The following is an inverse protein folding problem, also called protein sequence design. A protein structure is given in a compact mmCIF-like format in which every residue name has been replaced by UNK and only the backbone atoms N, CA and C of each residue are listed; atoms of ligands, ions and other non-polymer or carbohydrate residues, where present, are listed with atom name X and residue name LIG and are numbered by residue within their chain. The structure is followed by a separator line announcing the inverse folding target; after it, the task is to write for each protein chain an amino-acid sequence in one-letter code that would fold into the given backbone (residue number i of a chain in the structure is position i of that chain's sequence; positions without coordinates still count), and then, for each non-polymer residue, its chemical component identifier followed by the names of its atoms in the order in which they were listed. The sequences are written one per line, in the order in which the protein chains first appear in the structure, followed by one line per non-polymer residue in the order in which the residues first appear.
data_IF_503019640811
#
_entry.id   IF_503019640811
#
_cell.length_a   1.000
_cell.length_b   1.000
_cell.length_c   1.000
_cell.angle_alpha   90.00
_cell.angle_beta   90.00
_cell.angle_gamma   90.00
#
_symmetry.space_group_name_H-M   'P 1'
#
loop_
_entity.id
_entity.type
_entity.pdbx_description
1 polymer ?
#
# COMPACT_ATOMS: atom_id res chain seq x y z
N UNK A 1 -4.53 23.31 22.62
CA UNK A 1 -5.24 21.97 22.52
C UNK A 1 -3.39 21.11 22.03
N UNK A 2 -3.01 20.10 23.18
CA UNK A 2 -1.93 18.93 22.93
C UNK A 2 -2.74 18.25 21.37
N UNK A 3 -2.65 17.96 20.56
CA UNK A 3 -2.48 16.55 20.04
C UNK A 3 -1.88 15.51 20.76
N UNK A 4 -1.96 14.92 21.43
CA UNK A 4 -1.59 13.77 22.33
C UNK A 4 -1.07 12.46 21.06
N UNK A 5 0.38 13.10 20.10
CA UNK A 5 0.87 12.73 18.98
C UNK A 5 1.48 11.93 20.30
N UNK A 6 1.60 10.64 20.04
CA UNK A 6 2.68 9.76 20.71
C UNK A 6 4.17 10.10 19.92
N UNK A 7 5.36 10.69 20.44
CA UNK A 7 6.41 10.54 19.67
C UNK A 7 6.71 9.55 18.99
N UNK A 8 7.88 9.85 17.89
CA UNK A 8 7.53 8.84 16.55
C UNK A 8 9.18 9.07 16.33
N UNK A 9 10.24 8.19 15.60
CA UNK A 9 10.77 8.29 14.62
C UNK A 9 11.07 7.70 13.24
N UNK A 10 11.16 8.39 12.28
CA UNK A 10 10.88 7.25 11.23
C UNK A 10 12.09 6.93 10.49
N UNK A 11 11.64 5.82 10.42
CA UNK A 11 12.85 4.17 10.23
C UNK A 11 12.46 3.54 8.49
N UNK A 12 13.86 3.86 7.68
CA UNK A 12 13.88 3.33 6.72
C UNK A 12 14.16 1.74 6.28
N UNK A 13 13.23 0.67 6.47
CA UNK A 13 13.61 -0.11 6.02
C UNK A 13 13.50 -0.91 4.46
N UNK A 14 14.53 -1.98 4.07
CA UNK A 14 15.00 -2.13 2.81
C UNK A 14 14.63 -3.61 2.53
N UNK A 15 13.28 -4.25 1.97
CA UNK A 15 13.44 -5.72 1.76
C UNK A 15 13.73 -6.11 0.31
N UNK A 16 14.44 -6.60 -0.05
CA UNK A 16 14.46 -7.04 -1.69
C UNK A 16 14.17 -8.73 -2.07
N UNK A 17 13.10 -8.95 -2.89
CA UNK A 17 12.48 -10.13 -3.14
C UNK A 17 12.37 -10.06 -5.06
N UNK A 18 12.61 -11.64 -5.24
CA UNK A 18 12.89 -12.13 -6.50
C UNK A 18 11.45 -11.98 -7.20
N UNK A 19 11.41 -11.63 -7.87
CA UNK A 19 10.18 -11.53 -9.01
C UNK A 19 9.08 -13.12 -9.02
N UNK A 20 9.57 -13.44 -8.82
CA UNK A 20 8.85 -15.01 -8.71
C UNK A 20 8.06 -15.65 -7.62
N UNK A 21 8.81 -14.85 -6.21
CA UNK A 21 8.23 -14.98 -4.95
C UNK A 21 7.89 -13.42 -4.40
N UNK A 22 7.05 -12.94 -5.27
CA UNK A 22 6.46 -11.62 -4.76
C UNK A 22 5.62 -11.82 -3.87
N UNK A 23 5.81 -11.60 -2.42
CA UNK A 23 4.68 -11.59 -1.60
C UNK A 23 4.75 -10.22 -0.93
N UNK A 24 3.65 -9.43 -0.24
CA UNK A 24 3.87 -7.74 0.10
C UNK A 24 4.92 -8.10 1.71
N UNK A 25 6.16 -8.06 1.74
CA UNK A 25 6.75 -8.09 2.85
C UNK A 25 6.12 -7.22 4.25
N UNK A 26 5.50 -5.99 3.64
CA UNK A 26 4.87 -5.07 4.13
C UNK A 26 4.27 -5.14 5.06
N UNK A 27 3.85 -5.90 5.20
CA UNK A 27 2.23 -6.28 6.20
C UNK A 27 2.68 -7.00 7.20
N UNK A 28 3.99 -7.80 7.18
CA UNK A 28 4.50 -8.17 8.66
C UNK A 28 5.27 -7.02 9.46
N UNK A 29 4.99 -5.72 8.76
CA UNK A 29 5.51 -4.56 9.27
C UNK A 29 4.09 -4.29 10.46
N UNK A 30 3.50 -3.96 9.81
CA UNK A 30 2.38 -3.46 10.46
C UNK A 30 1.55 -4.15 11.70
N UNK A 31 2.18 -5.22 11.88
CA UNK A 31 1.98 -6.41 12.66
C UNK A 31 2.98 -6.42 14.06
N UNK A 32 4.12 -5.71 13.55
CA UNK A 32 4.69 -5.29 14.94
C UNK A 32 4.57 -5.08 15.75
N UNK A 33 4.63 -5.61 17.20
CA UNK A 33 4.20 -5.00 18.30
C UNK A 33 5.58 -3.83 18.42
N UNK A 34 4.66 -2.57 19.04
CA UNK A 34 5.38 -1.17 19.12
C UNK A 34 5.78 -0.31 18.28
N UNK A 35 5.08 -0.58 16.96
CA UNK A 35 5.22 0.65 16.43
C UNK A 35 3.60 1.67 16.74
N UNK A 36 3.91 2.66 15.55
CA UNK A 36 2.72 3.63 16.59
C UNK A 36 1.40 2.94 16.03
N UNK A 37 0.38 2.48 17.18
CA UNK A 37 -0.91 1.77 17.19
C UNK A 37 -1.87 2.27 17.70
N UNK A 38 -2.57 2.67 16.66
CA UNK A 38 -4.03 2.82 16.76
C UNK A 38 -4.56 2.47 15.02
N UNK A 39 -5.46 1.83 15.11
CA UNK A 39 -6.27 1.88 13.81
C UNK A 39 -6.85 2.67 12.85
N UNK A 40 -6.86 4.01 13.28
CA UNK A 40 -6.82 5.15 12.95
C UNK A 40 -5.27 6.16 12.03
N UNK A 41 -4.06 5.33 12.96
CA UNK A 41 -2.91 6.12 12.67
C UNK A 41 -2.24 5.10 11.36
N UNK A 42 -1.11 5.35 10.16
CA UNK A 42 -0.75 4.68 9.41
C UNK A 42 0.27 4.42 9.86
N UNK A 43 1.16 3.10 10.01
CA UNK A 43 2.44 2.77 10.91
C UNK A 43 3.45 2.98 9.44
N UNK A 44 3.16 3.14 8.84
CA UNK A 44 3.80 3.17 7.22
C UNK A 44 3.37 4.41 6.67
N UNK A 45 4.14 5.46 6.79
CA UNK A 45 4.63 6.30 5.86
C UNK A 45 4.52 6.20 4.64
N UNK A 46 5.50 6.03 3.86
CA UNK A 46 5.56 6.48 2.81
C UNK A 46 6.57 4.77 2.08
N UNK A 47 6.01 4.53 0.73
CA UNK A 47 6.75 3.31 0.20
C UNK A 47 7.48 3.45 -0.91
N UNK A 48 8.43 3.96 -1.00
CA UNK A 48 9.31 3.16 -2.38
C UNK A 48 9.50 1.73 -3.04
N UNK A 49 9.39 1.82 -4.15
CA UNK A 49 9.44 0.42 -5.01
C UNK A 49 9.86 0.52 -6.29
N UNK A 50 10.98 -0.35 -6.05
CA UNK A 50 12.20 -0.40 -7.80
C UNK A 50 12.04 -1.74 -8.02
N UNK A 51 11.98 -1.57 -9.33
CA UNK A 51 11.52 -2.74 -9.99
C UNK A 51 13.44 -2.81 -11.10
N UNK A 52 13.70 -3.91 -10.85
CA UNK A 52 14.97 -4.33 -11.07
C UNK A 52 14.54 -5.56 -11.88
N UNK A 53 14.80 -5.39 -13.54
CA UNK A 53 14.23 -6.55 -14.58
C UNK A 53 15.73 -6.74 -15.01
N UNK A 54 16.57 -6.24 -15.01
CA UNK A 54 17.79 -7.20 -15.02
C UNK A 54 18.11 -8.37 -14.08
N UNK A 55 17.76 -8.08 -12.75
CA UNK A 55 18.23 -8.76 -11.64
C UNK A 55 17.18 -9.65 -11.02
N UNK A 56 15.93 -9.62 -11.83
CA UNK A 56 14.73 -9.99 -11.95
C UNK A 56 13.95 -9.82 -10.13
N UNK A 57 14.44 -8.59 -9.47
CA UNK A 57 14.43 -8.17 -8.28
C UNK A 57 13.05 -6.98 -8.27
N UNK A 58 12.38 -7.42 -6.82
CA UNK A 58 11.32 -5.87 -6.46
C UNK A 58 12.10 -5.41 -5.13
N UNK A 59 12.25 -4.20 -4.85
CA UNK A 59 12.67 -3.63 -3.55
C UNK A 59 11.62 -3.10 -3.29
N UNK A 60 11.17 -3.41 -2.11
CA UNK A 60 10.51 -2.16 -0.73
C UNK A 60 11.41 -1.51 0.21
N UNK A 61 10.83 0.11 -0.39
CA UNK A 61 11.49 0.85 1.11
C UNK A 61 10.51 1.17 1.91
N UNK A 62 9.85 0.85 2.83
CA UNK A 62 9.01 1.71 3.58
C UNK A 62 9.94 2.60 4.67
N UNK A 63 9.09 3.57 4.67
CA UNK A 63 9.20 4.57 6.07
C UNK A 63 8.25 4.40 6.80
N UNK A 64 8.93 3.54 8.00
CA UNK A 64 8.07 3.05 9.08
C UNK A 64 7.86 3.96 10.35
N UNK A 65 7.08 4.52 11.33
CA UNK A 65 7.06 5.26 12.24
C UNK A 65 7.16 4.27 13.67
N UNK A 66 7.82 4.66 14.07
CA UNK A 66 8.49 4.10 15.48
C UNK A 66 8.70 4.79 16.50
N UNK A 67 8.10 4.06 17.82
CA UNK A 67 8.15 4.86 18.87
C UNK A 67 9.60 4.30 19.61
N UNK A 68 10.27 5.67 19.72
CA UNK A 68 11.59 5.93 20.16
C UNK A 68 12.01 4.72 21.37
N UNK A 69 11.37 4.35 21.80
CA UNK A 69 11.71 3.55 23.57
C UNK A 69 12.13 2.00 22.85
N UNK A 70 11.31 1.73 21.68
CA UNK A 70 11.44 0.29 20.85
C UNK A 70 12.09 -0.40 19.88
N UNK A 71 13.03 0.55 19.89
CA UNK A 71 14.00 0.70 18.19
C UNK A 71 14.57 -0.60 18.35
N UNK A 72 15.27 -1.23 19.67
CA UNK A 72 15.39 -3.01 19.06
C UNK A 72 14.73 -3.86 18.71
N UNK A 73 13.16 -3.65 19.52
CA UNK A 73 12.40 -4.53 19.24
C UNK A 73 11.85 -4.95 18.02
N UNK A 74 11.99 -3.47 17.80
CA UNK A 74 11.45 -2.92 15.61
C UNK A 74 12.52 -3.78 15.24
N UNK A 75 13.68 -3.28 15.19
CA UNK A 75 14.74 -3.61 14.45
C UNK A 75 15.13 -5.34 14.40
N UNK A 76 14.85 -6.02 15.14
CA UNK A 76 15.02 -7.42 15.39
C UNK A 76 14.28 -8.23 15.05
N UNK A 77 12.80 -7.68 14.60
CA UNK A 77 11.56 -8.12 13.70
C UNK A 77 11.98 -7.67 12.23
N UNK A 78 12.04 -6.60 12.03
CA UNK A 78 12.61 -6.58 10.75
C UNK A 78 13.29 -7.33 9.75
N UNK A 79 14.08 -7.57 10.82
CA UNK A 79 15.50 -8.80 10.15
C UNK A 79 14.94 -9.89 10.12
N UNK A 80 13.55 -10.75 10.65
CA UNK A 80 13.24 -11.55 10.28
C UNK A 80 12.43 -11.91 8.91
N UNK A 81 12.17 -10.05 8.44
CA UNK A 81 10.85 -10.33 7.27
C UNK A 81 11.95 -10.52 5.81
N UNK A 82 11.20 -12.00 5.38
CA UNK A 82 11.78 -12.62 4.06
C UNK A 82 12.10 -10.70 3.31
N UNK A 83 13.62 -10.96 2.44
CA UNK A 83 14.09 -10.04 1.84
C UNK A 83 14.44 -9.17 2.78
N UNK A 84 14.85 -8.89 3.97
CA UNK A 84 15.29 -7.98 4.61
C UNK A 84 16.72 -7.39 4.33
N UNK A 85 17.02 -6.21 3.97
CA UNK A 85 18.53 -5.93 3.54
C UNK A 85 19.05 -4.98 4.43
N UNK A 86 18.29 -3.93 4.62
CA UNK A 86 18.99 -2.83 5.53
C UNK A 86 17.66 -1.80 5.73
N UNK A 87 18.53 -1.47 7.30
CA UNK A 87 17.35 -0.31 7.72
C UNK A 87 18.30 0.86 8.30
N UNK A 88 17.93 2.22 7.64
CA UNK A 88 18.38 3.19 8.23
C UNK A 88 17.54 3.98 9.33
N UNK A 89 17.98 4.76 10.37
CA UNK A 89 17.37 6.16 11.33
C UNK A 89 17.23 7.07 10.13
N UNK A 90 15.92 7.81 10.13
CA UNK A 90 16.15 9.20 9.46
C UNK A 90 15.82 10.57 9.86
N UNK A 91 15.35 9.86 10.95
CA UNK A 91 15.44 10.90 11.85
C UNK A 91 15.90 10.83 13.53
N UNK A 92 16.66 11.85 13.97
CA UNK A 92 17.97 11.87 14.93
C UNK A 92 16.76 12.26 16.16
N UNK A 93 15.61 13.14 16.08
CA UNK A 93 14.80 13.37 17.47
C UNK A 93 13.40 13.24 16.98
N UNK A 94 12.59 12.92 18.42
CA UNK A 94 11.34 12.72 18.32
C UNK A 94 10.65 14.40 17.86
N UNK A 95 10.10 14.49 16.85
CA UNK A 95 9.27 16.00 16.70
C UNK A 95 10.30 16.63 15.66
N UNK A 96 11.16 16.14 15.28
CA UNK A 96 11.69 16.81 14.07
C UNK A 96 10.87 16.88 12.74
N UNK A 97 10.79 18.23 12.07
CA UNK A 97 9.64 18.34 11.59
C UNK A 97 9.33 17.25 9.96
N UNK A 98 8.98 16.60 9.55
CA UNK A 98 9.04 15.33 8.78
C UNK A 98 7.53 15.71 8.50
N UNK A 99 7.32 16.25 6.96
CA UNK A 99 6.00 16.48 6.53
C UNK A 99 5.10 14.96 5.80
N UNK A 100 3.81 15.42 6.40
CA UNK A 100 3.21 13.73 5.91
C UNK A 100 3.31 13.79 4.38
N UNK A 101 3.19 12.68 4.19
CA UNK A 101 2.71 12.67 2.77
C UNK A 101 2.05 12.69 2.18
N UNK A 102 1.16 13.24 0.97
CA UNK A 102 -0.23 13.43 0.72
C UNK A 102 -0.81 12.41 0.43
N UNK A 103 -0.23 11.03 0.06
CA UNK A 103 -0.72 10.10 0.02
C UNK A 103 -0.20 8.61 0.86
N UNK A 104 -0.59 8.41 1.90
CA UNK A 104 -0.01 7.74 2.93
C UNK A 104 -0.25 5.89 2.19
N UNK A 105 0.69 4.84 2.90
CA UNK A 105 0.38 3.42 1.61
C UNK A 105 -0.06 2.71 2.83
N UNK A 106 -0.87 1.93 2.53
CA UNK A 106 -2.08 0.64 3.43
C UNK A 106 -2.33 -0.24 2.78
N UNK A 107 -1.90 -1.43 3.98
CA UNK A 107 -1.43 -3.04 3.91
C UNK A 107 -2.31 -3.20 4.50
N UNK A 108 -3.10 -3.11 5.40
CA UNK A 108 -3.87 -3.79 6.45
C UNK A 108 -5.59 -3.45 5.92
N UNK A 109 -6.15 -4.36 5.39
CA UNK A 109 -7.88 -4.34 4.61
C UNK A 109 -8.62 -4.14 5.99
N UNK A 110 -8.28 -4.58 7.12
CA UNK A 110 -8.93 -4.86 8.06
C UNK A 110 -8.97 -3.45 8.92
N UNK A 111 -8.38 -2.42 8.41
CA UNK A 111 -8.48 -1.29 9.08
C UNK A 111 -9.19 -0.21 7.83
N UNK A 112 -9.71 -0.61 6.74
CA UNK A 112 -10.76 -0.07 5.81
C UNK A 112 -11.55 1.19 6.66
N UNK A 113 -11.52 2.12 6.96
CA UNK A 113 -12.82 3.36 7.25
C UNK A 113 -13.29 4.13 6.54
N UNK A 114 -14.29 4.48 6.69
CA UNK A 114 -15.31 5.49 5.98
C UNK A 114 -14.22 7.36 6.49
N UNK A 115 -13.53 6.93 7.83
CA UNK A 115 -12.57 8.25 8.00
C UNK A 115 -12.21 8.58 6.94
N UNK A 116 -11.53 8.15 6.01
CA UNK A 116 -10.25 8.00 5.43
C UNK A 116 -10.59 9.49 4.65
N UNK A 117 -10.14 10.82 4.26
CA UNK A 117 -10.69 11.15 3.27
C UNK A 117 -9.71 11.51 2.64
N UNK A 118 -8.32 11.27 2.72
CA UNK A 118 -7.48 11.29 1.57
C UNK A 118 -6.99 10.31 0.65
N UNK A 119 -6.31 11.11 -0.15
CA UNK A 119 -5.91 9.72 -1.34
C UNK A 119 -4.63 8.74 -0.28
N UNK A 120 -5.02 7.20 -0.70
CA UNK A 120 -3.37 6.62 -0.27
C UNK A 120 -3.12 5.42 -1.38
N UNK A 121 -2.35 4.77 -1.06
CA UNK A 121 -1.82 3.69 -1.42
C UNK A 121 -1.99 2.22 -0.76
N UNK A 122 -2.93 1.47 -1.89
CA UNK A 122 -3.17 0.31 -1.53
C UNK A 122 -2.27 -1.09 -2.17
N UNK A 123 -1.77 -2.18 -1.50
CA UNK A 123 -0.98 -2.83 -1.98
C UNK A 123 -1.36 -4.42 -1.82
N UNK A 124 -1.43 -5.57 -2.52
CA UNK A 124 -2.12 -7.22 -2.66
C UNK A 124 -2.06 -7.42 -3.73
N UNK A 125 -2.52 -8.85 -3.28
CA UNK A 125 -2.36 -9.87 -4.70
C UNK A 125 -3.99 -9.90 -5.55
N UNK A 126 -3.69 -9.78 -6.91
CA UNK A 126 -4.99 -9.19 -7.46
C UNK A 126 -6.10 -10.96 -7.06
N UNK A 127 -7.14 -10.59 -6.87
CA UNK A 127 -8.17 -12.21 -7.28
C UNK A 127 -9.26 -11.42 -7.59
N UNK A 128 -10.40 -12.47 -8.19
CA UNK A 128 -12.00 -12.23 -8.44
C UNK A 128 -11.84 -11.05 -9.71
N UNK A 129 -10.92 -11.02 -10.43
CA UNK A 129 -10.32 -9.58 -11.46
C UNK A 129 -11.82 -10.53 -12.45
N UNK A 130 -13.15 -9.19 -12.85
CA UNK A 130 -14.16 -9.38 -13.82
C UNK A 130 -13.69 -8.28 -14.62
N UNK A 131 -14.31 -9.29 -16.10
CA UNK A 131 -13.85 -7.95 -17.22
C UNK A 131 -14.86 -6.95 -17.40
N UNK A 132 -14.53 -5.83 -18.11
CA UNK A 132 -15.38 -4.22 -18.17
C UNK A 132 -16.28 -3.82 -17.99
N UNK A 133 -16.52 -3.90 -17.49
CA UNK A 133 -18.27 -3.04 -17.03
C UNK A 133 -18.38 -1.76 -17.09
N UNK A 134 -19.84 -1.09 -17.23
CA UNK A 134 -20.24 0.13 -17.01
C UNK A 134 -21.42 0.71 -16.82
N UNK A 135 -21.34 1.56 -15.87
CA UNK A 135 -22.37 2.07 -14.86
C UNK A 135 -22.53 4.00 -15.46
N UNK A 136 -23.34 3.85 -14.63
CA UNK A 136 -23.82 5.75 -14.65
C UNK A 136 -22.72 6.98 -14.58
N UNK A 137 -21.80 6.47 -13.78
CA UNK A 137 -20.13 6.94 -13.91
C UNK A 137 -19.18 6.52 -14.55
N UNK A 138 -19.02 5.76 -15.53
CA UNK A 138 -18.19 5.19 -16.76
C UNK A 138 -18.35 3.81 -17.06
N UNK A 139 -16.66 3.61 -17.66
CA UNK A 139 -16.39 2.24 -17.61
C UNK A 139 -15.44 1.50 -16.74
N UNK A 140 -15.43 0.77 -16.38
CA UNK A 140 -14.76 0.16 -14.94
C UNK A 140 -14.15 -1.30 -14.75
N UNK A 141 -13.16 -1.68 -14.26
CA UNK A 141 -12.57 -2.59 -14.00
C UNK A 141 -13.13 -3.17 -12.44
N UNK A 142 -13.76 -4.16 -12.06
CA UNK A 142 -13.48 -4.79 -10.89
C UNK A 142 -12.45 -5.94 -10.28
N UNK A 143 -11.92 -5.57 -9.02
CA UNK A 143 -11.03 -7.21 -8.75
C UNK A 143 -10.90 -6.90 -7.28
N UNK A 144 -10.21 -7.78 -6.36
CA UNK A 144 -10.41 -7.67 -5.10
C UNK A 144 -9.05 -7.89 -5.09
N UNK A 145 -8.15 -6.96 -4.10
CA UNK A 145 -6.71 -7.25 -3.39
C UNK A 145 -7.02 -7.91 -2.35
N UNK A 146 -6.18 -9.03 -1.95
CA UNK A 146 -5.75 -9.68 -1.29
C UNK A 146 -4.73 -10.03 -0.70
N UNK A 147 -4.97 -9.47 0.90
CA UNK A 147 -3.32 -9.78 2.01
C UNK A 147 -3.18 -11.46 2.04
N UNK A 148 -2.28 -11.04 3.03
CA UNK A 148 -1.17 -12.15 2.82
C UNK A 148 -2.25 -13.50 3.73
N UNK A 149 -2.81 -12.95 4.44
CA UNK A 149 -4.33 -13.39 5.52
C UNK A 149 -5.69 -14.31 5.11
N UNK A 150 -5.80 -13.64 3.95
CA UNK A 150 -6.78 -13.21 2.31
C UNK A 150 -7.68 -12.97 3.12
N UNK A 151 -7.50 -11.60 3.83
CA UNK A 151 -8.59 -10.11 4.06
C UNK A 151 -8.49 -9.84 2.37
N UNK A 152 -9.67 -9.17 1.92
CA UNK A 152 -9.95 -8.95 0.66
C UNK A 152 -10.37 -7.43 0.82
N UNK A 153 -9.61 -6.31 -0.22
CA UNK A 153 -10.11 -5.03 -0.91
C UNK A 153 -10.55 -4.74 -1.43
N UNK A 154 -12.39 -4.27 -2.14
CA UNK A 154 -12.60 -4.74 -3.75
C UNK A 154 -12.39 -3.47 -4.21
N UNK A 155 -11.83 -3.41 -5.15
CA UNK A 155 -11.28 -2.37 -6.04
C UNK A 155 -11.94 -2.24 -7.44
N UNK A 156 -12.03 -0.77 -7.73
CA UNK A 156 -13.17 -0.28 -8.62
C UNK A 156 -11.85 0.67 -9.18
N UNK A 157 -11.51 0.28 -10.69
CA UNK A 157 -10.74 0.64 -11.94
C UNK A 157 -11.88 1.48 -12.69
N UNK A 158 -11.49 2.63 -12.56
CA UNK A 158 -12.11 3.64 -14.09
C UNK A 158 -11.00 3.84 -15.02
N UNK A 159 -11.79 3.24 -16.13
CA UNK A 159 -10.99 3.47 -17.26
C UNK A 159 -11.99 5.39 -18.07
N UNK A 160 -10.95 6.00 -17.96
CA UNK A 160 -11.01 7.54 -18.45
C UNK A 160 -11.01 7.50 -19.91
N UNK A 161 -12.35 7.66 -20.90
CA UNK A 161 -12.68 8.08 -22.20
C UNK A 161 -13.05 9.24 -21.72
N UNK A 162 -12.69 10.10 -22.25
CA UNK A 162 -13.44 11.71 -22.56
C UNK A 162 -14.57 12.34 -22.32
N UNK A 163 -15.78 10.74 -22.46
CA UNK A 163 -17.01 11.05 -22.34
C UNK A 163 -17.36 10.17 -21.38
N UNK A 164 -16.90 9.21 -20.82
CA UNK A 164 -17.42 7.78 -20.11
C UNK A 164 -18.08 6.99 -20.49
N UNK A 165 -18.67 7.49 -21.72
CA UNK A 165 -19.59 6.28 -22.23
C UNK A 165 -19.04 5.49 -23.93
N UNK A 166 -17.92 6.08 -24.39
CA UNK A 166 -17.42 5.25 -24.85
C UNK A 166 -16.56 3.71 -24.22
N UNK A 167 -16.93 2.98 -25.00
CA UNK A 167 -16.00 1.84 -24.29
C UNK A 167 -14.74 2.11 -24.03
N UNK A 168 -13.95 1.63 -22.56
CA UNK A 168 -13.51 2.16 -21.60
C UNK A 168 -11.99 0.98 -22.54
N UNK A 169 -10.88 0.98 -22.50
CA UNK A 169 -10.05 -0.31 -22.51
C UNK A 169 -9.71 -1.08 -21.84
N UNK A 170 -9.84 -2.70 -22.11
CA UNK A 170 -9.65 -3.59 -21.87
C UNK A 170 -8.62 -3.61 -20.54
N UNK A 171 -8.39 -3.56 -19.69
CA UNK A 171 -6.95 -3.55 -18.37
C UNK A 171 -6.19 -5.35 -18.93
N UNK A 172 -5.68 -4.69 -20.00
CA UNK A 172 -4.72 -5.90 -20.90
C UNK A 172 -3.47 -6.11 -19.98
N UNK A 173 -2.95 -7.30 -19.35
CA UNK A 173 -2.15 -7.72 -18.70
C UNK A 173 -2.49 -7.70 -17.26
N UNK A 174 -2.94 -7.63 -16.53
CA UNK A 174 -3.33 -8.30 -15.38
C UNK A 174 -4.04 -9.59 -15.49
N UNK A 175 -3.67 -10.74 -14.10
CA UNK A 175 -4.31 -12.28 -14.02
C UNK A 175 -4.37 -12.05 -12.47
N UNK A 176 -5.07 -12.84 -12.16
CA UNK A 176 -5.56 -13.56 -10.42
C UNK A 176 -3.73 -14.14 -10.22
N UNK A 177 -3.64 -13.68 -8.80
CA UNK A 177 -2.78 -14.06 -8.18
C UNK A 177 -1.29 -13.20 -8.24
N UNK A 178 -1.32 -11.82 -9.55
CA UNK A 178 -0.19 -10.65 -9.60
C UNK A 178 -0.44 -9.87 -8.19
N UNK A 179 0.71 -9.10 -8.01
CA UNK A 179 1.08 -8.21 -7.02
C UNK A 179 -0.03 -7.13 -7.86
N UNK A 180 -0.18 -6.48 -7.24
CA UNK A 180 -0.87 -5.06 -7.70
C UNK A 180 -0.98 -3.66 -6.64
N UNK A 181 -0.49 -2.52 -6.97
CA UNK A 181 -0.12 -1.33 -6.10
C UNK A 181 -1.07 -0.04 -6.93
N UNK A 182 -1.97 -0.04 -6.21
CA UNK A 182 -3.29 0.91 -6.47
C UNK A 182 -2.49 2.21 -5.28
N UNK A 183 -2.49 3.32 -6.72
CA UNK A 183 -1.36 4.43 -6.21
C UNK A 183 -2.73 5.37 -6.06
N UNK A 184 -2.98 6.56 -4.62
CA UNK A 184 -3.93 7.68 -5.48
C UNK A 184 -5.25 6.91 -5.27
N UNK A 185 -5.50 5.91 -4.57
CA UNK A 185 -7.09 5.36 -4.25
C UNK A 185 -7.64 6.19 -3.17
N UNK A 186 -8.98 6.17 -3.44
CA UNK A 186 -9.86 6.95 -2.55
C UNK A 186 -11.13 5.83 -2.09
N UNK A 187 -11.83 6.22 -0.77
CA UNK A 187 -12.71 5.35 -0.16
C UNK A 187 -13.79 5.08 -1.41
N UNK A 188 -14.57 4.13 -2.04
CA UNK A 188 -15.74 3.96 -2.59
C UNK A 188 -16.82 4.25 -1.86
N UNK A 189 -17.77 5.06 -2.80
CA UNK A 189 -19.21 5.05 -1.74
C UNK A 189 -20.40 3.36 -1.76
N UNK A 190 -19.86 2.43 -2.88
CA UNK A 190 -20.19 1.36 -3.05
C UNK A 190 -19.29 -0.02 -2.03
N UNK A 191 -18.49 0.48 -1.23
CA UNK A 191 -17.55 -0.31 -0.63
C UNK A 191 -16.40 -0.63 -1.79
N UNK A 192 -14.89 -0.66 -0.48
CA UNK A 192 -13.94 -0.62 -1.02
C UNK A 192 -13.11 0.48 -1.52
N UNK A 193 -12.27 0.33 -2.48
CA UNK A 193 -11.65 1.90 -3.28
C UNK A 193 -11.62 1.88 -4.08
N UNK A 194 -11.34 3.02 -4.95
CA UNK A 194 -11.60 3.46 -6.34
C UNK A 194 -10.64 3.92 -6.56
N UNK A 195 -10.24 3.45 -7.75
CA UNK A 195 -8.73 4.27 -8.54
C UNK A 195 -9.32 4.74 -9.97
N UNK A 196 -9.77 6.06 -9.45
CA UNK A 196 -9.83 7.19 -10.43
C UNK A 196 -8.96 7.56 -11.44
N UNK A 197 -9.19 8.71 -12.18
CA UNK A 197 -8.24 9.62 -13.06
C UNK A 197 -6.82 10.43 -12.65
N UNK A 198 -6.63 10.46 -11.63
CA UNK A 198 -5.82 10.76 -10.29
C UNK A 198 -4.59 9.35 -10.20
N UNK A 199 -5.58 8.43 -10.09
CA UNK A 199 -4.99 6.81 -9.73
C UNK A 199 -4.32 6.38 -10.54
N UNK A 200 -3.47 5.21 -10.36
CA UNK A 200 -2.64 4.68 -11.29
C UNK A 200 -2.83 2.95 -10.54
N UNK A 201 -2.78 1.73 -11.52
CA UNK A 201 -2.37 0.79 -11.25
C UNK A 201 -1.64 0.16 -11.64
N UNK A 202 -0.29 -0.43 -10.78
CA UNK A 202 0.99 -0.67 -10.94
C UNK A 202 1.09 -2.38 -10.82
N UNK A 203 1.09 -3.02 -11.82
CA UNK A 203 1.26 -4.07 -11.37
C UNK A 203 2.75 -5.75 -11.75
N UNK A 204 2.77 -6.11 -10.58
CA UNK A 204 4.05 -6.74 -10.77
C UNK A 204 3.80 -8.58 -11.19
N UNK A 205 4.31 -8.89 -11.96
CA UNK A 205 3.77 -10.06 -13.09
C UNK A 205 4.40 -11.30 -11.67
N UNK A 206 3.77 -11.80 -11.27
CA UNK A 206 4.30 -13.40 -11.19
C UNK A 206 5.13 -14.00 -12.47
#
# INVERSE_FOLDING_TARGET
MSTDETPFVLWKATFTLPLEDITNPLHQVLRMPHLVHNEEQASIYSLLIDLDRHNETITFSPLIKVVPDKFEHVHDKLQLIRGFTDFVQVQEQPGDPFDEPENPTIMSFDSFGPSWSRLFNVIGRVSDLKGLQKDVTGWFWTFDLLDEYGNSVHCWFYTDDLDGLMEGAELSNVNEGDLALCVNATPNLEEGIRIGKRGELLVFRN
#
